data_IF_219355290831
#
_entry.id   IF_219355290831
#
_cell.length_a   1.000
_cell.length_b   1.000
_cell.length_c   1.000
_cell.angle_alpha   90.00
_cell.angle_beta   90.00
_cell.angle_gamma   90.00
#
_symmetry.space_group_name_H-M   'P 1'
#
loop_
_entity.id
_entity.type
_entity.pdbx_description
1 polymer ?
#
# COMPACT_ATOMS: atom_id res chain seq x y z
N UNK A 1 -18.48 -0.22 8.16
CA UNK A 1 -18.76 0.30 6.89
C UNK A 1 -17.62 -0.40 5.76
N UNK A 2 -17.81 -1.67 5.17
CA UNK A 2 -16.67 -2.69 4.74
C UNK A 2 -16.66 -1.59 3.52
N UNK A 3 -15.14 -0.92 2.66
CA UNK A 3 -14.90 -0.48 1.85
C UNK A 3 -14.15 -0.81 0.71
N UNK A 4 -14.30 -1.09 -0.53
CA UNK A 4 -12.79 -1.42 -1.45
C UNK A 4 -12.12 -0.25 -1.83
N UNK A 5 -10.65 -1.02 -1.81
CA UNK A 5 -9.57 -0.16 -1.93
C UNK A 5 -8.91 -0.84 -2.70
N UNK A 6 -8.15 0.10 -4.01
CA UNK A 6 -7.09 -0.19 -5.06
C UNK A 6 -5.92 0.35 -4.73
N UNK A 7 -4.81 -0.22 -4.69
CA UNK A 7 -3.50 0.77 -4.04
C UNK A 7 -2.74 0.04 -5.19
N UNK A 8 -2.36 1.07 -5.92
CA UNK A 8 -1.31 0.83 -7.16
C UNK A 8 0.37 1.08 -6.85
N UNK A 9 1.18 0.35 -6.44
CA UNK A 9 2.49 0.58 -6.40
C UNK A 9 3.65 -0.05 -7.88
N UNK A 10 4.18 0.74 -8.43
CA UNK A 10 5.42 1.07 -8.87
C UNK A 10 6.62 0.49 -8.17
N UNK A 11 7.57 -0.77 -8.34
CA UNK A 11 8.71 -0.82 -7.95
C UNK A 11 9.60 -0.35 -8.28
N UNK A 12 10.20 0.86 -7.77
CA UNK A 12 10.70 1.61 -8.23
C UNK A 12 12.30 1.65 -6.86
N UNK A 13 12.26 2.15 -5.58
CA UNK A 13 12.85 1.55 -4.97
C UNK A 13 12.80 0.15 -4.38
N UNK A 14 13.40 -0.94 -5.16
CA UNK A 14 13.99 -2.05 -5.01
C UNK A 14 12.57 -3.10 -4.25
N UNK A 15 12.17 -3.01 -2.83
CA UNK A 15 11.43 -3.58 -1.67
C UNK A 15 11.17 -2.39 -1.21
N UNK A 16 11.54 -1.51 -0.83
CA UNK A 16 10.57 -0.32 -0.15
C UNK A 16 9.27 0.03 -0.29
N UNK A 17 9.30 0.44 -1.88
CA UNK A 17 7.40 0.76 -1.94
C UNK A 17 6.86 -0.65 -1.74
N UNK A 18 7.14 -1.59 -2.16
CA UNK A 18 6.43 -3.09 -2.08
C UNK A 18 6.32 -3.43 -0.71
N UNK A 19 7.10 -3.05 0.05
CA UNK A 19 6.43 -3.23 1.22
C UNK A 19 6.01 -2.59 2.37
N UNK A 20 6.08 -1.33 2.19
CA UNK A 20 5.27 -0.22 2.60
C UNK A 20 4.02 -0.84 2.43
N UNK A 21 3.45 -0.80 0.90
CA UNK A 21 2.31 -0.74 -0.32
C UNK A 21 1.71 -2.50 0.47
N UNK A 22 2.67 -3.45 0.69
CA UNK A 22 2.20 -4.73 1.46
C UNK A 22 2.00 -4.80 2.74
N UNK A 23 2.28 -4.11 3.50
CA UNK A 23 2.38 -3.77 4.89
C UNK A 23 0.98 -2.96 5.26
N UNK A 24 0.54 -1.81 4.37
CA UNK A 24 -0.62 -1.38 4.31
C UNK A 24 -2.15 -2.05 3.96
N UNK A 25 -1.70 -2.81 3.18
CA UNK A 25 -2.74 -3.28 2.23
C UNK A 25 -3.27 -4.50 3.46
N UNK A 26 -2.15 -5.12 4.36
CA UNK A 26 -2.40 -6.53 5.54
C UNK A 26 -2.97 -5.58 6.17
N UNK A 27 -2.71 -4.38 6.42
CA UNK A 27 -3.32 -3.76 7.86
C UNK A 27 -4.80 -3.13 7.89
N UNK A 28 -5.01 -3.13 6.10
CA UNK A 28 -6.36 -2.43 5.95
C UNK A 28 -7.51 -3.65 5.80
N UNK A 29 -7.08 -5.08 5.46
CA UNK A 29 -7.67 -6.11 5.40
C UNK A 29 -7.56 -6.46 6.76
N UNK A 30 -6.85 -6.89 7.06
CA UNK A 30 -6.68 -7.95 8.53
C UNK A 30 -7.51 -7.16 10.01
N UNK A 31 -7.17 -5.43 10.14
CA UNK A 31 -7.54 -4.95 11.35
C UNK A 31 -8.93 -3.59 10.61
N UNK A 32 -8.82 -3.83 9.95
CA UNK A 32 -9.82 -2.61 9.75
C UNK A 32 -10.88 -3.04 8.48
N UNK A 33 -10.83 -4.63 8.12
CA UNK A 33 -11.86 -5.25 7.46
C UNK A 33 -12.22 -4.60 5.88
N UNK A 34 -11.19 -4.18 5.75
CA UNK A 34 -11.81 -3.39 4.02
C UNK A 34 -11.06 -4.89 2.87
N UNK A 35 -11.93 -3.80 1.76
CA UNK A 35 -11.43 -5.58 0.74
C UNK A 35 -10.77 -4.73 -0.17
N UNK A 36 -9.49 -5.39 -0.16
CA UNK A 36 -8.23 -4.30 -0.75
C UNK A 36 -7.90 -5.33 -2.35
N UNK A 37 -7.50 -4.32 -3.26
CA UNK A 37 -6.89 -4.97 -4.34
C UNK A 37 -5.47 -4.26 -4.47
N UNK A 38 -4.24 -4.91 -4.57
CA UNK A 38 -2.96 -4.41 -4.68
C UNK A 38 -3.01 -4.57 -6.16
N UNK A 39 -2.60 -3.69 -6.78
CA UNK A 39 -1.83 -3.94 -8.27
C UNK A 39 -0.15 -3.53 -8.10
N UNK A 40 0.46 -4.49 -8.67
CA UNK A 40 2.04 -4.34 -9.01
C UNK A 40 2.46 -4.99 -10.04
N UNK A 41 3.59 -4.35 -10.25
CA UNK A 41 4.18 -4.28 -11.96
C UNK A 41 5.55 -5.27 -11.86
N UNK A 42 5.94 -5.33 -10.59
CA UNK A 42 6.88 -6.63 -10.46
C UNK A 42 6.74 -7.20 -9.26
N UNK A 43 6.11 -9.11 -10.23
CA UNK A 43 5.70 -9.81 -8.65
C UNK A 43 7.10 -10.52 -8.50
N UNK A 44 8.37 -10.35 -9.09
CA UNK A 44 9.41 -11.41 -8.97
C UNK A 44 9.89 -10.76 -7.42
N UNK A 45 9.97 -9.16 -7.72
CA UNK A 45 10.75 -8.15 -6.55
C UNK A 45 9.95 -8.64 -5.21
N UNK A 46 8.12 -8.63 -4.84
CA UNK A 46 7.48 -8.87 -4.24
C UNK A 46 7.27 -10.31 -3.73
N UNK A 47 7.65 -11.09 -4.35
CA UNK A 47 7.81 -12.72 -4.20
C UNK A 47 9.16 -12.26 -3.32
N UNK A 48 9.84 -11.86 -3.06
CA UNK A 48 11.23 -11.62 -2.06
C UNK A 48 10.53 -11.19 -0.39
N UNK A 49 10.19 -10.67 -0.82
CA UNK A 49 9.37 -10.40 0.84
C UNK A 49 7.92 -10.67 1.17
N UNK A 50 7.65 -11.51 0.30
CA UNK A 50 6.21 -12.21 0.52
C UNK A 50 6.31 -13.55 -0.61
N UNK A 51 7.19 -14.66 0.37
CA UNK A 51 7.40 -16.09 0.05
C UNK A 51 5.79 -16.58 -0.97
N UNK A 52 4.61 -16.44 -0.14
CA UNK A 52 3.80 -16.97 -0.51
C UNK A 52 3.12 -16.07 -1.81
N UNK A 53 3.77 -15.28 -2.40
CA UNK A 53 3.03 -14.79 -3.66
C UNK A 53 4.04 -15.44 -4.80
N UNK A 54 2.84 -15.60 -5.74
CA UNK A 54 3.15 -17.15 -7.29
C UNK A 54 3.94 -15.49 -7.94
N UNK A 55 5.01 -15.74 -8.76
CA UNK A 55 5.45 -14.16 -9.60
C UNK A 55 4.29 -14.65 -10.82
N UNK A 56 4.28 -15.73 -11.22
CA UNK A 56 3.54 -16.26 -12.69
C UNK A 56 2.26 -16.04 -12.52
N UNK A 57 1.54 -15.26 -11.60
CA UNK A 57 0.23 -16.06 -11.65
C UNK A 57 -0.22 -14.01 -11.33
N UNK A 58 -0.96 -13.95 -13.10
CA UNK A 58 -1.48 -12.54 -12.94
C UNK A 58 -2.66 -12.12 -12.23
N UNK A 59 -2.68 -12.88 -11.18
CA UNK A 59 -3.90 -12.60 -10.33
C UNK A 59 -3.78 -13.91 -9.44
N UNK A 60 -3.91 -13.74 -8.24
CA UNK A 60 -3.96 -14.04 -6.58
C UNK A 60 -4.76 -13.65 -5.47
N UNK A 61 -4.91 -14.69 -4.46
CA UNK A 61 -5.12 -13.92 -3.30
C UNK A 61 -4.07 -14.71 -2.29
N UNK A 62 -3.87 -13.85 -1.28
CA UNK A 62 -2.85 -13.97 -0.40
C UNK A 62 -3.19 -12.66 0.65
N UNK A 63 -3.02 -13.80 1.86
CA UNK A 63 -4.05 -13.27 2.96
C UNK A 63 -5.36 -12.39 3.15
N UNK A 64 -6.12 -12.93 2.45
CA UNK A 64 -7.73 -11.85 1.76
C UNK A 64 -7.20 -10.63 0.92
N UNK A 65 -5.75 -10.55 0.51
CA UNK A 65 -6.09 -9.48 -0.49
C UNK A 65 -5.70 -9.80 -1.80
N UNK A 66 -6.55 -9.50 -3.07
CA UNK A 66 -6.63 -9.67 -4.34
C UNK A 66 -5.17 -8.76 -4.85
N UNK A 67 -4.35 -9.55 -5.52
CA UNK A 67 -3.29 -8.85 -6.29
C UNK A 67 -3.17 -9.58 -7.64
N UNK A 68 -2.89 -8.28 -8.17
CA UNK A 68 -3.18 -8.27 -9.69
C UNK A 68 -1.46 -8.10 -10.07
N UNK A 69 -1.11 -8.41 -11.20
CA UNK A 69 0.07 -7.90 -12.15
C UNK A 69 -0.28 -6.47 -12.99
N UNK A 70 0.15 -5.69 -12.93
CA UNK A 70 -0.25 -4.59 -13.32
C UNK A 70 0.61 -4.58 -14.84
N UNK A 71 0.17 -5.10 -15.53
CA UNK A 71 0.68 -5.35 -17.25
C UNK A 71 -0.21 -3.89 -18.09
N UNK A 72 0.90 -3.70 -19.50
CA UNK A 72 0.29 -2.93 -20.18
C UNK A 72 0.43 -3.18 -21.60
N UNK A 73 -1.63 -3.85 -22.18
CA UNK A 73 -2.20 -2.76 -21.37
C UNK A 73 -3.11 -3.33 -20.61
N UNK A 74 -3.64 -2.22 -19.86
CA UNK A 74 -4.21 -1.57 -18.38
C UNK A 74 -5.49 -3.00 -18.95
N UNK A 75 -6.34 -3.58 -18.13
CA UNK A 75 -7.38 -4.70 -18.30
C UNK A 75 -8.72 -3.42 -17.75
N UNK A 76 -9.66 -3.51 -18.21
CA UNK A 76 -11.23 -2.59 -17.85
C UNK A 76 -11.49 -2.90 -16.36
N UNK A 77 -11.35 -2.47 -15.88
CA UNK A 77 -11.78 -2.99 -14.11
C UNK A 77 -13.06 -1.66 -13.80
N UNK A 78 -13.53 -2.00 -12.61
CA UNK A 78 -14.25 -0.57 -11.84
C UNK A 78 -13.49 -0.52 -10.78
N UNK A 79 -13.32 0.68 -10.65
CA UNK A 79 -12.50 1.18 -9.82
C UNK A 79 -12.74 1.27 -8.33
N UNK A 80 -12.23 0.91 -7.48
CA UNK A 80 -12.63 1.52 -5.94
C UNK A 80 -13.37 2.49 -5.60
N UNK A 81 -13.50 2.00 -4.08
CA UNK A 81 -14.28 3.69 -3.27
C UNK A 81 -13.38 4.49 -3.27
N UNK A 82 -11.86 3.85 -2.67
CA UNK A 82 -10.67 4.64 -2.72
C UNK A 82 -9.66 3.86 -3.41
N UNK A 83 -8.68 4.51 -3.50
CA UNK A 83 -7.84 4.55 -5.04
C UNK A 83 -6.47 5.47 -4.12
N UNK A 84 -5.29 4.69 -3.93
CA UNK A 84 -4.20 4.88 -3.45
C UNK A 84 -3.19 4.67 -4.58
N UNK A 85 -2.65 6.22 -5.08
CA UNK A 85 -1.73 5.91 -6.02
C UNK A 85 -0.58 6.09 -5.12
N UNK A 86 0.71 4.85 -5.25
CA UNK A 86 1.67 5.35 -4.16
C UNK A 86 2.76 5.92 -4.89
N UNK A 87 3.46 6.47 -4.16
CA UNK A 87 4.78 7.23 -4.55
C UNK A 87 5.11 7.76 -5.89
N UNK A 88 3.84 8.54 -6.20
CA UNK A 88 3.45 9.41 -7.38
C UNK A 88 4.18 8.16 -8.19
N UNK A 89 3.49 6.55 -8.36
CA UNK A 89 3.66 5.94 -9.42
C UNK A 89 2.53 6.37 -10.56
N UNK A 90 2.11 6.75 -12.18
CA UNK A 90 0.89 6.74 -13.04
C UNK A 90 -0.09 5.56 -12.99
N UNK A 91 -0.84 5.85 -12.49
CA UNK A 91 -2.18 4.83 -12.56
C UNK A 91 -2.36 4.93 -14.24
N UNK A 92 -2.88 3.93 -14.98
CA UNK A 92 -3.17 3.70 -16.38
C UNK A 92 -4.70 4.83 -16.38
N UNK A 93 -4.56 5.49 -17.81
CA UNK A 93 -4.98 6.08 -18.05
C UNK A 93 -6.79 5.99 -18.60
N UNK A 94 -7.17 4.59 -18.75
CA UNK A 94 -7.96 3.97 -18.93
C UNK A 94 -8.70 3.82 -17.12
N UNK A 95 -8.28 3.60 -16.15
CA UNK A 95 -8.66 3.85 -15.16
C UNK A 95 -9.11 4.73 -14.36
N UNK A 96 -8.31 5.53 -14.84
CA UNK A 96 -8.34 7.29 -14.05
C UNK A 96 -9.82 7.83 -14.86
N UNK A 97 -9.92 7.22 -16.22
CA UNK A 97 -11.30 7.48 -17.03
C UNK A 97 -12.14 7.18 -16.39
N UNK A 98 -12.83 5.70 -15.87
CA UNK A 98 -13.16 4.94 -15.12
C UNK A 98 -13.87 5.29 -14.02
N UNK A 99 -13.04 6.04 -13.23
CA UNK A 99 -13.14 6.93 -12.12
C UNK A 99 -14.13 7.71 -11.99
N UNK A 100 -13.86 8.72 -13.12
CA UNK A 100 -14.42 10.03 -13.86
C UNK A 100 -16.03 9.46 -14.13
N UNK A 101 -16.36 8.20 -14.45
CA UNK A 101 -17.62 7.61 -14.83
C UNK A 101 -18.16 7.25 -13.80
N UNK A 102 -18.41 7.06 -12.10
CA UNK A 102 -18.80 6.60 -11.50
C UNK A 102 -19.54 7.67 -10.86
N UNK A 103 -21.03 7.19 -10.35
CA UNK A 103 -21.52 8.32 -9.97
C UNK A 103 -21.25 8.90 -8.73
N UNK A 104 -20.67 8.30 -7.79
CA UNK A 104 -19.66 9.25 -6.75
C UNK A 104 -17.95 8.92 -7.23
N UNK A 105 -17.55 10.36 -7.43
CA UNK A 105 -15.77 9.94 -7.50
C UNK A 105 -15.01 9.47 -6.80
N UNK A 106 -14.18 8.25 -6.12
CA UNK A 106 -13.75 7.72 -5.33
C UNK A 106 -12.50 8.56 -4.88
N UNK A 107 -12.45 8.38 -3.31
CA UNK A 107 -12.02 9.22 -3.17
C UNK A 107 -9.88 8.55 -3.31
N UNK A 108 -8.78 9.98 -4.01
CA UNK A 108 -8.23 9.59 -4.42
C UNK A 108 -7.41 9.88 -3.72
N UNK A 109 -6.00 9.04 -2.83
CA UNK A 109 -4.81 9.65 -2.23
C UNK A 109 -3.62 9.38 -2.67
N UNK A 110 -2.73 9.89 -3.21
CA UNK A 110 -1.74 9.68 -3.27
C UNK A 110 -0.68 9.46 -2.14
N UNK A 111 -0.05 8.41 -1.96
CA UNK A 111 1.04 8.04 -0.90
C UNK A 111 2.33 8.81 -1.36
N UNK A 112 3.11 9.04 -0.59
CA UNK A 112 4.17 10.12 -0.51
C UNK A 112 5.20 9.31 0.29
N UNK A 113 6.32 9.54 0.23
CA UNK A 113 7.49 8.94 1.24
C UNK A 113 7.43 9.29 2.48
N UNK A 114 8.07 8.97 3.44
CA UNK A 114 7.55 9.21 4.46
C UNK A 114 9.08 10.32 4.77
N UNK A 115 8.96 11.12 5.17
CA UNK A 115 9.90 12.48 5.88
C UNK A 115 9.79 13.17 7.27
N UNK A 116 11.14 13.38 8.22
CA UNK A 116 10.98 14.43 8.62
C UNK A 116 11.47 15.62 9.14
N UNK A 117 10.74 15.97 7.86
CA UNK A 117 11.22 17.55 7.53
C UNK A 117 9.90 18.49 7.79
N UNK A 118 10.06 19.60 8.70
CA UNK A 118 8.79 20.12 8.99
C UNK A 118 8.08 20.46 8.10
N UNK A 119 8.24 20.49 6.62
CA UNK A 119 7.38 21.30 5.66
C UNK A 119 6.06 20.16 5.72
N UNK A 120 6.55 18.62 5.62
CA UNK A 120 5.47 17.45 5.00
C UNK A 120 4.11 17.90 5.68
N UNK A 121 4.25 18.20 7.29
CA UNK A 121 2.82 18.86 7.87
C UNK A 121 2.00 19.77 7.49
N UNK A 122 2.88 20.93 6.79
CA UNK A 122 2.08 21.75 5.76
C UNK A 122 1.36 21.42 4.26
N UNK A 123 1.93 20.11 3.87
CA UNK A 123 1.35 19.45 2.55
C UNK A 123 0.59 18.10 2.22
N UNK A 124 0.61 18.05 3.46
CA UNK A 124 -0.73 16.49 3.98
C UNK A 124 -1.94 17.16 4.15
N UNK A 125 -2.54 16.17 3.51
CA UNK A 125 -4.34 15.72 3.19
C UNK A 125 -4.51 17.18 2.60
N UNK A 126 -3.86 17.99 2.02
CA UNK A 126 -4.20 18.87 0.76
C UNK A 126 -4.68 18.31 -0.62
N UNK A 127 -5.33 19.47 -1.35
CA UNK A 127 -6.45 18.03 -2.55
C UNK A 127 -5.18 19.26 -3.20
N UNK A 128 -4.92 18.32 -4.56
CA UNK A 128 -3.79 18.39 -5.51
C UNK A 128 -5.36 17.75 -7.24
N UNK A 129 -5.78 19.11 -7.48
CA UNK A 129 -6.06 19.19 -8.53
C UNK A 129 -5.41 18.12 -9.72
N UNK A 130 -6.02 16.98 -10.36
CA UNK A 130 -5.84 16.38 -11.70
C UNK A 130 -5.77 17.60 -12.47
N UNK A 131 -4.74 17.38 -13.66
CA UNK A 131 -4.50 18.44 -14.33
C UNK A 131 -5.46 18.70 -15.93
N UNK A 132 -6.22 17.66 -15.96
CA UNK A 132 -6.58 17.35 -16.96
C UNK A 132 -8.15 17.03 -16.69
N UNK A 133 -8.82 15.93 -15.96
CA UNK A 133 -9.96 15.87 -15.35
C UNK A 133 -10.03 16.30 -14.12
N UNK A 134 -11.36 16.32 -14.18
CA UNK A 134 -12.47 16.92 -12.28
C UNK A 134 -12.13 15.85 -12.05
N UNK A 135 -11.47 15.58 -11.11
CA UNK A 135 -10.60 14.72 -10.27
C UNK A 135 -9.84 15.28 -9.15
N UNK A 136 -9.79 15.23 -8.22
CA UNK A 136 -8.54 15.71 -7.04
C UNK A 136 -8.22 14.39 -6.49
N UNK A 137 -6.82 14.39 -5.99
CA UNK A 137 -6.16 14.10 -5.12
C UNK A 137 -5.41 14.57 -4.50
N UNK A 138 -5.72 13.45 -2.99
CA UNK A 138 -5.29 14.15 -1.68
C UNK A 138 -3.58 13.68 -1.22
N UNK A 139 -2.90 14.92 -1.19
CA UNK A 139 -1.15 14.10 -0.74
C UNK A 139 -1.31 14.16 0.49
N UNK A 140 -1.22 12.22 0.95
CA UNK A 140 -0.70 12.15 1.92
C UNK A 140 1.18 12.12 2.16
N UNK A 141 1.15 12.58 3.18
CA UNK A 141 2.63 12.25 3.91
C UNK A 141 2.78 11.72 5.19
N UNK A 142 3.22 10.37 5.11
CA UNK A 142 3.42 9.97 6.66
C UNK A 142 4.86 10.78 7.19
N UNK A 143 4.82 10.87 8.87
CA UNK A 143 5.70 11.98 9.17
C UNK A 143 5.17 11.40 10.90
N UNK A 144 6.83 11.85 11.41
CA UNK A 144 6.81 11.66 13.27
C UNK A 144 6.06 12.97 13.92
N UNK A 145 5.51 13.88 13.02
CA UNK A 145 4.81 15.03 14.18
C UNK A 145 3.31 14.61 13.96
N UNK A 146 2.55 15.87 14.89
CA UNK A 146 1.46 16.28 14.14
C UNK A 146 0.84 16.71 13.26
N UNK A 147 -0.23 16.79 12.53
CA UNK A 147 -0.35 17.11 10.96
C UNK A 147 0.30 16.34 9.86
N UNK A 148 1.24 15.34 10.43
CA UNK A 148 1.18 14.50 9.06
C UNK A 148 -0.05 13.25 9.82
N UNK A 149 0.96 12.20 8.34
CA UNK A 149 -0.51 10.80 8.24
C UNK A 149 0.44 9.71 9.52
N UNK A 150 1.50 9.82 10.28
CA UNK A 150 1.95 9.37 11.13
C UNK A 150 2.61 8.46 10.84
N UNK A 151 2.60 7.54 10.95
CA UNK A 151 3.67 5.62 11.04
C UNK A 151 2.61 4.69 10.84
N UNK A 152 2.95 3.52 10.16
CA UNK A 152 2.30 2.28 10.04
C UNK A 152 2.76 1.67 11.15
N UNK A 153 1.69 1.29 11.56
CA UNK A 153 1.84 0.12 12.94
C UNK A 153 1.25 -0.86 13.51
N UNK A 154 1.30 -2.14 13.37
CA UNK A 154 0.31 -2.60 13.64
C UNK A 154 -0.48 -2.67 14.87
N UNK A 155 -1.70 -3.17 15.03
CA UNK A 155 -2.27 -2.98 16.56
C UNK A 155 -1.66 -3.60 17.36
N UNK A 156 -1.00 -4.53 17.50
CA UNK A 156 -0.07 -5.74 18.65
C UNK A 156 1.28 -5.83 18.15
N UNK A 157 1.49 -4.78 17.65
CA UNK A 157 3.59 -4.20 17.22
C UNK A 157 3.73 -4.49 18.56
N UNK A 158 3.60 -3.25 19.11
CA UNK A 158 4.39 -3.35 20.71
C UNK A 158 4.17 -4.46 21.59
N UNK A 159 3.23 -4.69 21.61
CA UNK A 159 2.90 -5.85 22.86
C UNK A 159 3.97 -6.71 22.28
N UNK A 160 3.64 -7.58 20.72
CA UNK A 160 4.43 -8.31 20.47
C UNK A 160 5.76 -8.29 20.80
N UNK A 161 6.24 -7.28 20.64
CA UNK A 161 7.70 -6.69 20.42
C UNK A 161 8.18 -7.03 21.91
N UNK A 162 7.44 -6.68 23.16
CA UNK A 162 7.56 -6.88 24.24
C UNK A 162 7.46 -8.30 24.75
N UNK A 163 7.00 -8.76 24.57
CA UNK A 163 6.82 -10.42 24.88
C UNK A 163 8.16 -11.65 24.13
N UNK A 164 8.50 -10.69 23.12
CA UNK A 164 9.85 -10.89 22.12
C UNK A 164 10.95 -11.52 22.94
N UNK A 165 11.38 -12.16 24.09
CA UNK A 165 12.51 -11.76 25.22
C UNK A 165 13.28 -12.88 24.51
N UNK A 166 14.40 -13.04 25.63
CA UNK A 166 15.87 -13.59 25.36
C UNK A 166 15.71 -14.88 25.08
N UNK A 167 14.47 -15.79 25.47
CA UNK A 167 14.37 -17.26 25.49
C UNK A 167 13.42 -17.25 24.19
N UNK A 168 12.87 -16.43 23.46
CA UNK A 168 11.98 -16.08 22.08
C UNK A 168 12.95 -15.85 20.84
N UNK A 169 13.71 -14.93 21.54
CA UNK A 169 14.89 -14.24 20.42
C UNK A 169 15.81 -15.84 20.08
N UNK A 170 16.42 -16.77 20.97
CA UNK A 170 17.60 -17.69 20.89
C UNK A 170 16.18 -18.75 20.06
N UNK A 171 15.15 -19.01 20.82
CA UNK A 171 14.56 -19.86 19.42
C UNK A 171 14.25 -19.66 17.93
N UNK A 172 14.27 -18.23 18.20
CA UNK A 172 13.89 -17.65 16.16
C UNK A 172 15.93 -17.77 15.58
N UNK A 173 16.62 -17.45 16.40
CA UNK A 173 18.03 -17.90 16.02
C UNK A 173 18.77 -19.11 15.64
N UNK A 174 18.19 -19.95 16.14
CA UNK A 174 18.12 -21.56 16.00
C UNK A 174 17.52 -22.02 15.09
N UNK A 175 16.39 -21.72 14.61
CA UNK A 175 15.33 -21.75 13.42
C UNK A 175 15.92 -20.99 12.16
N UNK A 176 16.94 -20.38 12.70
CA UNK A 176 17.78 -19.67 10.92
C UNK A 176 19.23 -19.76 11.29
N UNK A 177 19.33 -21.13 12.02
CA UNK A 177 21.01 -21.66 11.95
C UNK A 177 21.76 -20.59 12.41
N UNK A 178 21.41 -19.70 13.22
CA UNK A 178 22.34 -18.87 13.33
C UNK A 178 22.73 -19.36 15.12
N UNK A 179 23.74 -19.11 15.72
CA UNK A 179 24.02 -18.91 16.68
C UNK A 179 23.57 -17.86 17.73
N UNK A 180 23.52 -18.34 19.28
CA UNK A 180 23.13 -17.86 20.24
C UNK A 180 23.93 -16.36 20.32
#
# INVERSE_FOLDING_TARGET
>A
MQRRWDIFCTVIDNFGDMGVCWRLARQLASEHHQTVRLWVDDLNSFAVIAPAINPNASRQIVHDIEIFFWHKPFAAVEPAEVVIEAFACELPESYVIAMLKKNKPPVWINLEYLSAEPWVAEYHAIPSPHPRFALTKTCFFPGFVEGTGGLLREKKLITQRQAFNASAEREFLQRKGLPD
#
